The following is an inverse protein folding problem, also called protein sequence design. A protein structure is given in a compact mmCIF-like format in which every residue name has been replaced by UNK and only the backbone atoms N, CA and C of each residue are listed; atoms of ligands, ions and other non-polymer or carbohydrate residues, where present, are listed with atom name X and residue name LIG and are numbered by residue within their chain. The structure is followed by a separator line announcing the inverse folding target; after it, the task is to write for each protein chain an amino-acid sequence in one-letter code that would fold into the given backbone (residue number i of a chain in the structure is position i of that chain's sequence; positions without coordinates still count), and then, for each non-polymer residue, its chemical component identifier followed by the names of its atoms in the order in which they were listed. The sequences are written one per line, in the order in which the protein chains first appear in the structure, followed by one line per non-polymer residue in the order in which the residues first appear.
data_IF_309238831002
#
_entry.id   IF_309238831002
#
_cell.length_a   1.000
_cell.length_b   1.000
_cell.length_c   1.000
_cell.angle_alpha   90.00
_cell.angle_beta   90.00
_cell.angle_gamma   90.00
#
_symmetry.space_group_name_H-M   'P 1'
#
loop_
_entity.id
_entity.type
_entity.pdbx_description
1 polymer ?
#
# COMPACT_ATOMS: atom_id res chain seq x y z
N UNK A 1 67.00 18.44 -27.88
CA UNK A 1 66.93 16.99 -27.31
C UNK A 1 65.42 17.03 -26.52
N UNK A 2 64.80 15.98 -27.04
CA UNK A 2 63.47 15.62 -27.18
C UNK A 2 63.23 14.10 -26.21
N UNK A 3 62.39 14.44 -25.24
CA UNK A 3 62.13 13.19 -24.44
C UNK A 3 60.88 12.42 -24.84
N UNK A 4 61.55 11.23 -25.28
CA UNK A 4 60.24 10.16 -25.57
C UNK A 4 59.95 10.19 -23.97
N UNK A 5 58.49 10.21 -24.04
CA UNK A 5 57.33 10.21 -22.87
C UNK A 5 56.99 8.38 -22.93
N UNK A 6 57.67 7.60 -22.21
CA UNK A 6 57.09 6.28 -21.90
C UNK A 6 55.70 6.03 -21.56
N UNK A 7 55.03 5.47 -21.99
CA UNK A 7 53.34 5.54 -22.06
C UNK A 7 53.95 4.21 -21.00
N UNK A 8 53.29 3.94 -19.48
CA UNK A 8 53.03 3.03 -18.89
C UNK A 8 51.86 2.06 -19.91
N UNK A 9 52.06 0.62 -20.24
CA UNK A 9 50.49 0.02 -20.27
C UNK A 9 50.20 -0.16 -18.99
N UNK A 10 49.12 0.46 -18.36
CA UNK A 10 48.55 -0.03 -17.05
C UNK A 10 47.50 -1.16 -18.09
N UNK A 11 47.80 -2.40 -18.06
CA UNK A 11 46.76 -3.67 -18.37
C UNK A 11 45.79 -2.95 -17.16
N UNK A 12 44.64 -2.43 -17.22
CA UNK A 12 43.47 -3.19 -16.54
C UNK A 12 42.94 -4.10 -16.99
N UNK A 13 44.26 -4.86 -16.09
CA UNK A 13 43.30 -6.66 -15.76
C UNK A 13 41.94 -6.42 -15.72
N UNK A 14 41.46 -7.49 -16.59
CA UNK A 14 39.54 -7.73 -16.54
C UNK A 14 39.70 -8.15 -14.89
N UNK A 15 39.61 -7.77 -13.92
CA UNK A 15 39.51 -7.92 -12.98
C UNK A 15 38.27 -8.70 -12.54
N UNK A 16 38.15 -9.87 -12.26
CA UNK A 16 37.08 -10.48 -12.24
C UNK A 16 37.25 -9.71 -10.49
N UNK A 17 36.08 -8.64 -10.62
CA UNK A 17 35.56 -8.38 -9.81
C UNK A 17 34.39 -9.06 -8.36
N UNK A 18 35.72 -9.50 -7.38
CA UNK A 18 35.26 -10.02 -6.40
C UNK A 18 34.37 -9.17 -5.88
N UNK A 19 33.34 -9.06 -4.98
CA UNK A 19 32.70 -8.37 -4.04
C UNK A 19 33.39 -7.71 -3.68
N UNK A 20 33.28 -6.05 -4.12
CA UNK A 20 34.11 -4.76 -3.10
C UNK A 20 33.81 -5.45 -1.72
N UNK A 21 34.70 -5.48 -0.89
CA UNK A 21 34.85 -5.81 0.61
C UNK A 21 34.53 -4.25 1.19
N UNK A 22 33.66 -3.80 1.06
CA UNK A 22 33.35 -2.40 1.71
C UNK A 22 34.08 -2.41 3.38
N UNK A 23 34.32 -1.55 3.94
CA UNK A 23 35.13 -1.40 5.12
C UNK A 23 33.82 -1.09 6.16
N UNK A 24 34.03 -0.94 7.54
CA UNK A 24 33.01 -1.39 8.72
C UNK A 24 32.80 -0.32 8.74
N UNK A 25 32.86 1.15 8.30
CA UNK A 25 32.34 2.32 8.19
C UNK A 25 31.25 2.38 7.30
N UNK A 26 31.83 1.91 5.80
CA UNK A 26 31.36 2.55 4.55
C UNK A 26 29.82 1.01 4.50
N UNK A 27 30.02 0.41 5.20
CA UNK A 27 28.94 -0.58 5.32
C UNK A 27 28.14 0.00 6.60
N UNK A 28 28.45 0.47 7.50
CA UNK A 28 27.38 1.23 8.43
C UNK A 28 26.45 2.56 7.60
N UNK A 29 27.25 3.08 6.87
CA UNK A 29 27.07 4.40 5.98
C UNK A 29 25.99 3.92 4.98
N UNK A 30 26.37 3.07 4.17
CA UNK A 30 25.31 2.16 3.25
C UNK A 30 24.23 1.93 3.58
N UNK A 31 24.41 0.56 5.31
CA UNK A 31 22.97 0.21 5.81
C UNK A 31 22.17 1.72 6.61
N UNK A 32 22.74 2.50 6.63
CA UNK A 32 22.04 4.13 7.05
C UNK A 32 21.53 4.67 6.16
N UNK A 33 21.83 5.05 5.23
CA UNK A 33 21.42 5.24 3.98
C UNK A 33 20.13 4.85 3.31
N UNK A 34 20.40 3.20 2.84
CA UNK A 34 19.19 2.10 2.87
C UNK A 34 17.89 2.14 3.82
N UNK A 35 18.10 2.51 4.71
CA UNK A 35 17.30 2.62 6.05
C UNK A 35 16.48 4.01 5.94
N UNK A 36 17.21 5.27 5.42
CA UNK A 36 16.19 6.31 5.12
C UNK A 36 15.69 6.07 4.24
N UNK A 37 16.13 5.84 3.34
CA UNK A 37 15.98 5.64 2.06
C UNK A 37 14.77 5.13 1.78
N UNK A 38 14.52 3.42 2.48
CA UNK A 38 13.28 2.93 2.57
C UNK A 38 12.38 3.43 3.40
N UNK A 39 12.88 4.38 4.90
CA UNK A 39 11.87 4.85 5.48
C UNK A 39 11.03 6.10 4.34
N UNK A 40 11.56 6.54 4.25
CA UNK A 40 11.09 7.38 2.68
C UNK A 40 9.91 7.02 2.10
N UNK A 41 10.70 6.29 1.29
CA UNK A 41 10.10 5.48 0.02
C UNK A 41 8.94 4.77 1.07
N UNK A 42 8.36 3.72 1.77
CA UNK A 42 7.47 3.49 2.83
C UNK A 42 6.28 4.39 2.86
N UNK A 43 7.19 6.05 3.15
CA UNK A 43 6.34 6.66 4.13
C UNK A 43 5.33 7.18 2.77
N UNK A 44 6.24 7.40 1.47
CA UNK A 44 5.24 8.01 0.15
C UNK A 44 4.63 6.95 -0.39
N UNK A 45 4.49 5.86 -0.76
CA UNK A 45 3.60 4.89 -0.98
C UNK A 45 2.46 4.29 0.05
N UNK A 46 2.69 5.02 1.18
CA UNK A 46 1.45 4.80 2.26
C UNK A 46 0.73 5.79 2.40
N UNK A 47 1.31 6.80 2.05
CA UNK A 47 0.96 8.38 1.62
C UNK A 47 -0.30 8.24 0.05
N UNK A 48 0.57 7.88 -0.75
CA UNK A 48 -0.17 7.55 -2.08
C UNK A 48 -1.23 6.52 -1.97
N UNK A 49 -1.09 5.46 -0.67
CA UNK A 49 -2.29 4.73 -0.99
C UNK A 49 -3.81 5.31 -0.13
N UNK A 50 -2.73 6.34 1.01
CA UNK A 50 -3.97 6.69 1.98
C UNK A 50 -5.05 7.46 0.52
N UNK A 51 -4.86 8.20 -0.35
CA UNK A 51 -4.87 9.20 -1.23
C UNK A 51 -5.75 8.28 -2.04
N UNK A 52 -5.57 7.04 -2.55
CA UNK A 52 -6.95 5.93 -3.29
C UNK A 52 -7.88 5.88 -2.48
N UNK A 53 -7.60 5.43 -1.12
CA UNK A 53 -8.51 4.84 -0.16
C UNK A 53 -9.24 5.90 -0.26
N UNK A 54 -9.22 6.92 0.49
CA UNK A 54 -9.63 8.89 0.75
C UNK A 54 -10.59 8.22 -0.63
N UNK A 55 -10.49 8.29 -2.27
CA UNK A 55 -11.13 8.97 -3.17
C UNK A 55 -12.16 7.77 -3.19
N UNK A 56 -11.63 6.47 -3.01
CA UNK A 56 -12.71 5.64 -3.11
C UNK A 56 -13.81 5.97 -2.40
N UNK A 57 -13.50 6.15 -0.57
CA UNK A 57 -14.32 5.87 0.39
C UNK A 57 -15.41 7.28 -0.51
N UNK A 58 -14.79 8.52 -0.57
CA UNK A 58 -15.38 9.57 -0.94
C UNK A 58 -16.71 8.75 -1.88
N UNK A 59 -16.15 8.38 -2.68
CA UNK A 59 -17.47 7.44 -3.88
C UNK A 59 -18.26 6.59 -3.24
N UNK A 60 -17.68 5.48 -2.63
CA UNK A 60 -19.00 5.12 -1.65
C UNK A 60 -19.64 5.78 -1.11
N UNK A 61 -19.17 6.88 -0.57
CA UNK A 61 -20.20 7.81 0.45
C UNK A 61 -21.44 7.99 -0.71
N UNK A 62 -20.42 8.87 -1.54
CA UNK A 62 -21.45 9.77 -2.47
C UNK A 62 -22.32 8.88 -2.71
N UNK A 63 -21.95 7.23 -3.22
CA UNK A 63 -23.11 6.31 -3.70
C UNK A 63 -24.21 6.27 -2.62
N UNK A 64 -23.72 5.93 -1.51
CA UNK A 64 -24.95 5.46 0.09
C UNK A 64 -26.04 6.60 0.20
N UNK A 65 -25.23 8.05 -0.09
CA UNK A 65 -25.93 9.21 0.29
C UNK A 65 -27.29 9.17 -0.89
N UNK A 66 -27.05 9.14 -2.27
CA UNK A 66 -27.72 8.91 -3.55
C UNK A 66 -27.64 7.45 -4.47
N UNK A 67 -28.13 6.23 -3.97
CA UNK A 67 -27.81 5.17 -4.68
C UNK A 67 -28.92 5.25 -5.79
N UNK A 68 -28.45 6.39 -6.89
CA UNK A 68 -29.46 6.96 -8.12
C UNK A 68 -29.57 5.03 -8.79
N UNK A 69 -30.49 4.38 -8.96
CA UNK A 69 -30.63 3.32 -9.66
C UNK A 69 -30.32 3.04 -11.11
N UNK A 70 -29.49 4.87 -11.70
CA UNK A 70 -29.15 4.82 -13.05
C UNK A 70 -27.69 5.19 -13.08
N UNK A 71 -26.99 5.22 -11.85
CA UNK A 71 -25.52 6.12 -12.04
C UNK A 71 -24.32 5.33 -11.27
N UNK A 72 -23.78 4.97 -11.39
CA UNK A 72 -22.50 4.84 -11.22
C UNK A 72 -21.61 5.56 -10.65
N UNK A 73 -21.16 5.92 -10.05
CA UNK A 73 -20.05 7.65 -9.94
C UNK A 73 -18.63 7.53 -10.73
N UNK A 74 -18.21 6.24 -11.30
CA UNK A 74 -17.12 6.25 -12.53
C UNK A 74 -17.49 6.03 -13.51
N UNK A 75 -18.99 5.85 -13.71
CA UNK A 75 -19.52 5.04 -15.23
C UNK A 75 -19.92 6.66 -15.38
N UNK A 76 -19.94 7.64 -15.21
CA UNK A 76 -20.31 9.36 -15.70
C UNK A 76 -20.00 9.49 -17.11
N UNK A 77 -18.72 8.72 -17.64
CA UNK A 77 -17.94 8.97 -18.91
C UNK A 77 -18.38 8.03 -19.75
N UNK A 78 -19.25 7.09 -19.45
CA UNK A 78 -19.16 5.74 -20.48
C UNK A 78 -20.80 5.78 -21.28
N UNK A 79 -21.06 5.77 -22.34
CA UNK A 79 -22.28 5.58 -23.04
C UNK A 79 -23.12 4.61 -21.93
N UNK A 80 -24.40 5.61 -22.21
CA UNK A 80 -25.66 5.22 -21.31
C UNK A 80 -26.14 3.71 -22.04
N UNK A 81 -25.45 2.63 -22.51
CA UNK A 81 -26.67 1.72 -22.97
C UNK A 81 -26.52 0.32 -22.20
N UNK A 82 -27.70 0.21 -21.70
CA UNK A 82 -28.13 -1.06 -20.45
C UNK A 82 -28.10 -1.08 -19.46
N UNK A 83 -28.08 0.01 -18.48
CA UNK A 83 -27.98 -0.32 -17.03
C UNK A 83 -28.80 -1.07 -16.28
N UNK A 84 -28.40 -2.56 -16.20
CA UNK A 84 -28.99 -3.49 -15.42
C UNK A 84 -29.45 -2.67 -14.03
N UNK A 85 -30.68 -3.36 -13.75
CA UNK A 85 -31.25 -2.96 -12.32
C UNK A 85 -30.21 -3.12 -11.42
N UNK A 86 -30.20 -2.67 -10.12
CA UNK A 86 -29.19 -3.02 -9.30
C UNK A 86 -29.62 -3.52 -8.22
N UNK A 87 -28.11 -4.49 -7.51
CA UNK A 87 -27.88 -5.49 -6.64
C UNK A 87 -29.08 -5.55 -5.64
N UNK A 88 -29.75 -6.35 -5.14
CA UNK A 88 -30.71 -6.82 -4.10
C UNK A 88 -29.85 -5.57 -2.76
N UNK A 89 -30.54 -5.13 -2.04
CA UNK A 89 -29.76 -4.33 -0.81
C UNK A 89 -28.61 -3.95 -1.35
N UNK A 90 -28.56 -2.67 -2.05
CA UNK A 90 -26.93 -1.83 -2.29
C UNK A 90 -26.73 -1.42 -0.87
N UNK A 91 -27.24 -0.84 -0.04
CA UNK A 91 -27.31 -0.02 1.07
C UNK A 91 -26.21 -0.84 2.06
N UNK A 92 -26.72 -1.95 2.43
CA UNK A 92 -26.14 -2.99 3.00
C UNK A 92 -24.70 -3.17 2.77
N UNK A 93 -24.68 -3.69 1.26
CA UNK A 93 -23.00 -3.92 0.62
C UNK A 93 -22.23 -2.38 0.87
N UNK A 94 -23.03 -1.42 0.39
CA UNK A 94 -22.24 -0.27 0.44
C UNK A 94 -21.47 -0.06 2.09
N UNK A 95 -22.44 -0.50 2.97
CA UNK A 95 -22.38 -0.20 4.35
C UNK A 95 -20.69 -0.62 4.72
N UNK A 96 -21.36 -2.22 4.14
CA UNK A 96 -19.52 -3.26 4.60
C UNK A 96 -18.74 -2.25 3.85
N UNK A 97 -18.36 -1.89 2.65
CA UNK A 97 -17.47 -1.24 1.79
C UNK A 97 -16.62 -0.19 2.67
N UNK A 98 -17.50 0.77 3.03
CA UNK A 98 -17.00 1.83 4.04
C UNK A 98 -16.98 1.32 5.14
N UNK A 99 -17.03 0.13 5.95
CA UNK A 99 -16.36 -0.17 7.00
C UNK A 99 -14.77 -0.99 6.85
N UNK A 100 -15.35 -1.50 5.51
CA UNK A 100 -13.26 -2.06 5.19
C UNK A 100 -12.78 -0.77 4.79
N UNK A 101 -13.58 -0.13 4.36
CA UNK A 101 -12.65 0.90 3.64
C UNK A 101 -11.81 1.90 5.87
N UNK A 102 -12.45 1.76 6.16
CA UNK A 102 -12.01 2.23 7.78
C UNK A 102 -11.24 1.50 8.34
N UNK A 103 -11.60 0.10 8.25
CA UNK A 103 -10.33 -0.74 8.64
C UNK A 103 -8.89 -0.67 7.90
N UNK A 104 -9.14 -0.32 6.47
CA UNK A 104 -7.69 -0.51 5.69
C UNK A 104 -7.00 0.55 5.81
N UNK A 105 -7.74 2.09 6.54
CA UNK A 105 -7.15 3.33 6.91
C UNK A 105 -6.48 3.13 8.16
N UNK A 106 -7.34 2.35 9.36
CA UNK A 106 -6.70 2.21 10.35
C UNK A 106 -5.29 1.01 10.29
N UNK A 107 -5.60 0.38 9.55
CA UNK A 107 -4.45 -0.88 9.37
C UNK A 107 -3.27 0.42 8.30
N UNK A 108 -3.45 1.19 7.81
CA UNK A 108 -2.27 1.98 7.09
C UNK A 108 -1.61 2.78 8.22
N UNK A 109 -2.12 3.58 8.48
CA UNK A 109 -2.08 4.82 9.89
C UNK A 109 -3.25 4.94 10.68
N UNK A 110 -2.94 3.96 11.82
CA UNK A 110 -4.02 4.05 12.96
C UNK A 110 -3.21 5.31 14.05
N UNK A 111 -2.50 5.90 13.88
CA UNK A 111 -1.96 6.87 14.51
C UNK A 111 -2.38 8.39 13.58
N UNK A 112 -2.27 8.55 12.49
CA UNK A 112 -3.33 10.00 12.23
C UNK A 112 -4.42 9.99 12.52
N UNK A 113 -5.24 8.38 12.21
CA UNK A 113 -6.83 8.87 12.40
C UNK A 113 -6.97 8.78 13.89
N UNK A 114 -5.96 8.35 15.27
CA UNK A 114 -6.08 8.97 16.24
C UNK A 114 -5.72 10.71 16.29
N UNK A 115 -4.87 10.92 15.87
CA UNK A 115 -4.85 12.31 15.88
C UNK A 115 -5.97 13.36 15.05
N UNK A 116 -6.36 12.61 14.28
CA UNK A 116 -7.77 13.24 13.86
C UNK A 116 -8.99 13.17 14.69
N UNK A 117 -8.99 12.21 15.52
CA UNK A 117 -10.41 11.59 16.34
C UNK A 117 -10.00 12.83 17.65
N UNK A 118 -8.81 13.06 17.86
CA UNK A 118 -8.18 13.63 19.37
C UNK A 118 -8.69 15.16 18.64
N UNK A 119 -8.69 15.59 17.77
CA UNK A 119 -8.39 16.84 17.20
C UNK A 119 -9.94 17.09 16.86
N UNK A 120 -10.95 15.97 16.31
CA UNK A 120 -11.97 16.45 16.05
C UNK A 120 -13.12 16.45 17.90
N UNK A 121 -12.28 16.48 18.79
CA UNK A 121 -12.20 16.61 20.23
C UNK A 121 -13.31 15.39 20.63
N UNK A 122 -13.24 13.94 20.21
CA UNK A 122 -13.13 12.62 20.75
C UNK A 122 -11.98 12.08 21.71
N UNK A 123 -12.55 12.14 23.02
CA UNK A 123 -11.65 11.72 23.68
C UNK A 123 -11.27 10.32 23.71
N UNK A 124 -10.16 9.54 23.27
CA UNK A 124 -9.35 8.85 23.03
C UNK A 124 -8.52 8.58 23.92
N UNK A 125 -8.75 7.30 25.08
CA UNK A 125 -7.77 7.49 26.14
C UNK A 125 -6.38 6.82 25.78
N UNK A 126 -5.15 7.73 25.90
CA UNK A 126 -4.28 7.36 25.29
C UNK A 126 -3.80 5.71 25.53
N UNK A 127 -4.33 5.03 26.34
CA UNK A 127 -4.44 3.44 26.12
C UNK A 127 -4.92 2.38 24.86
N UNK A 128 -5.72 3.07 24.26
CA UNK A 128 -6.55 2.38 23.41
C UNK A 128 -5.81 2.50 21.94
N UNK A 129 -4.76 1.45 21.25
CA UNK A 129 -4.24 1.21 20.69
C UNK A 129 -6.03 0.60 19.14
N UNK A 130 -5.60 1.26 18.61
CA UNK A 130 -6.58 1.30 17.72
C UNK A 130 -6.36 0.39 16.74
N UNK A 131 -5.19 -0.35 16.38
CA UNK A 131 -4.96 -1.09 15.52
C UNK A 131 -5.55 -2.76 15.75
N UNK A 132 -5.87 -2.77 17.25
CA UNK A 132 -6.24 -3.75 18.26
C UNK A 132 -7.71 -4.34 17.49
N UNK A 133 -8.13 -3.03 17.24
CA UNK A 133 -9.73 -2.84 16.88
C UNK A 133 -10.00 -3.88 15.00
N UNK A 134 -8.40 -3.72 14.24
CA UNK A 134 -8.80 -4.06 12.78
C UNK A 134 -8.90 -5.59 12.71
N UNK A 135 -9.81 -5.73 11.85
CA UNK A 135 -10.41 -6.75 11.08
C UNK A 135 -9.16 -7.89 10.83
N UNK A 136 -8.94 -8.84 10.96
CA UNK A 136 -8.37 -9.50 10.32
C UNK A 136 -8.01 -9.71 9.12
N UNK A 137 -7.16 -9.80 8.17
CA UNK A 137 -6.81 -9.66 6.44
C UNK A 137 -7.46 -10.73 5.89
N UNK A 138 -7.81 -11.96 6.25
CA UNK A 138 -8.85 -12.79 5.83
C UNK A 138 -10.16 -12.33 5.90
N UNK A 139 -10.96 -11.91 7.24
CA UNK A 139 -12.01 -11.24 7.13
C UNK A 139 -12.17 -10.63 6.09
N UNK A 140 -11.17 -9.33 6.21
CA UNK A 140 -11.69 -7.96 4.94
C UNK A 140 -11.39 -8.95 3.49
N UNK A 141 -10.69 -9.59 3.12
CA UNK A 141 -10.97 -10.35 1.96
C UNK A 141 -12.16 -10.98 1.78
N UNK A 142 -12.82 -11.71 2.87
CA UNK A 142 -13.89 -12.24 2.55
C UNK A 142 -14.99 -11.12 2.63
N UNK A 143 -15.26 -10.66 3.23
CA UNK A 143 -16.37 -9.04 3.70
C UNK A 143 -15.96 -8.29 1.58
N UNK A 144 -15.03 -7.66 1.34
CA UNK A 144 -14.89 -7.57 0.07
C UNK A 144 -15.35 -8.04 -0.92
N UNK A 145 -15.18 -9.42 -1.14
CA UNK A 145 -15.23 -10.79 -1.90
C UNK A 145 -17.29 -10.64 -2.18
N UNK A 146 -17.95 -10.26 -1.00
CA UNK A 146 -19.47 -10.66 -0.96
C UNK A 146 -20.17 -9.89 -2.19
N UNK A 147 -20.19 -8.29 -2.26
CA UNK A 147 -21.01 -8.14 -3.71
C UNK A 147 -20.57 -8.45 -4.78
N UNK A 148 -18.97 -8.33 -5.54
CA UNK A 148 -19.07 -9.09 -6.42
C UNK A 148 -19.13 -10.63 -6.99
N UNK A 149 -19.44 -11.54 -5.67
CA UNK A 149 -19.53 -12.27 -5.96
C UNK A 149 -21.16 -12.69 -6.01
N UNK A 150 -22.40 -11.68 -5.55
CA UNK A 150 -23.39 -11.94 -5.68
C UNK A 150 -23.85 -11.17 -6.54
N UNK A 151 -23.29 -10.15 -7.17
CA UNK A 151 -23.50 -9.68 -8.82
C UNK A 151 -23.01 -10.94 -9.85
N UNK A 152 -21.99 -11.28 -9.75
CA UNK A 152 -21.96 -12.50 -11.27
C UNK A 152 -22.91 -13.53 -10.48
N UNK A 153 -23.23 -13.85 -9.28
CA UNK A 153 -24.03 -15.07 -9.45
C UNK A 153 -25.40 -14.53 -9.95
N UNK A 154 -25.80 -13.42 -9.51
CA UNK A 154 -26.96 -12.72 -10.37
C UNK A 154 -27.21 -12.00 -11.84
N UNK A 155 -25.59 -12.59 -12.59
CA UNK A 155 -25.23 -12.21 -14.23
C UNK A 155 -26.13 -11.22 -14.37
N UNK A 156 -25.45 -9.59 -13.36
CA UNK A 156 -25.35 -8.98 -13.40
C UNK A 156 -24.70 -8.28 -14.55
N UNK A 157 -24.84 -6.79 -15.02
CA UNK A 157 -23.50 -6.62 -16.17
C UNK A 157 -21.80 -6.51 -15.62
N UNK A 158 -20.84 -6.30 -16.24
CA UNK A 158 -19.44 -6.55 -16.10
C UNK A 158 -19.70 -5.21 -15.65
N UNK A 159 -20.27 -4.18 -15.74
CA UNK A 159 -19.82 -2.65 -15.28
C UNK A 159 -20.24 -2.77 -13.43
N UNK A 160 -21.87 -3.52 -13.31
CA UNK A 160 -21.63 -3.42 -12.38
C UNK A 160 -21.19 -4.39 -11.05
N UNK A 161 -20.12 -5.47 -12.24
CA UNK A 161 -18.77 -6.45 -11.05
C UNK A 161 -18.08 -5.21 -10.89
N UNK A 162 -17.56 -4.34 -11.79
CA UNK A 162 -16.41 -3.70 -11.87
C UNK A 162 -16.77 -2.89 -10.62
N UNK A 163 -17.59 -2.14 -10.33
CA UNK A 163 -17.85 -1.34 -9.34
C UNK A 163 -17.77 -2.03 -7.99
N UNK A 164 -18.68 -2.85 -7.65
CA UNK A 164 -17.98 -3.84 -6.70
C UNK A 164 -16.84 -4.57 -6.69
N UNK A 165 -16.48 -4.98 -7.30
CA UNK A 165 -14.91 -5.44 -7.29
C UNK A 165 -13.89 -3.82 -6.77
N UNK A 166 -13.91 -3.00 -6.58
CA UNK A 166 -13.27 -1.81 -6.62
C UNK A 166 -13.04 -2.11 -5.04
N UNK A 167 -13.68 -2.45 -4.14
CA UNK A 167 -12.97 -2.45 -2.57
C UNK A 167 -12.32 -3.62 -2.76
N UNK A 168 -12.22 -4.93 -3.18
CA UNK A 168 -11.03 -5.72 -3.55
C UNK A 168 -10.35 -5.28 -3.93
N UNK A 169 -10.16 -4.73 -4.97
CA UNK A 169 -8.91 -4.29 -5.46
C UNK A 169 -8.26 -3.02 -4.28
N UNK A 170 -9.13 -2.15 -3.95
CA UNK A 170 -8.47 -1.20 -2.96
C UNK A 170 -7.66 -2.28 -1.49
N UNK A 171 -8.58 -3.63 -0.93
CA UNK A 171 -8.22 -3.84 -0.17
C UNK A 171 -6.71 -4.75 -0.60
N UNK A 172 -6.56 -5.32 -1.55
CA UNK A 172 -5.22 -6.28 -1.98
C UNK A 172 -4.24 -4.92 -2.30
N UNK A 173 -4.43 -3.59 -3.08
CA UNK A 173 -3.31 -2.99 -3.22
C UNK A 173 -2.80 -2.71 -1.45
N UNK A 174 -3.87 -2.24 -0.67
CA UNK A 174 -3.36 -2.13 0.77
C UNK A 174 -2.14 -3.13 1.37
N UNK A 175 -2.69 -3.97 1.25
CA UNK A 175 -1.92 -5.60 1.53
C UNK A 175 -0.56 -5.36 0.92
N UNK A 176 -0.49 -5.34 -0.43
CA UNK A 176 0.47 -5.54 -1.25
C UNK A 176 1.25 -4.26 -0.71
N UNK A 177 0.77 -2.81 -0.11
CA UNK A 177 2.09 -1.38 -0.07
C UNK A 177 2.50 -2.02 1.79
N UNK A 178 1.30 -2.77 2.78
CA UNK A 178 1.94 -3.11 3.82
C UNK A 178 3.22 -4.23 3.88
N UNK A 179 2.77 -4.96 2.76
CA UNK A 179 3.73 -6.22 2.99
C UNK A 179 5.51 -5.93 2.12
N UNK A 180 5.32 -5.11 0.92
CA UNK A 180 6.35 -4.21 0.36
C UNK A 180 7.17 -3.64 1.71
N UNK A 181 6.28 -2.65 2.35
CA UNK A 181 7.33 -2.27 3.53
C UNK A 181 7.83 -3.30 4.51
N UNK A 182 6.84 -4.56 4.91
CA UNK A 182 7.56 -4.98 5.42
C UNK A 182 8.74 -5.95 4.78
N UNK A 183 9.01 -6.27 3.97
CA UNK A 183 9.72 -6.81 3.47
C UNK A 183 10.86 -6.21 3.20
N UNK A 184 10.79 -4.79 2.85
CA UNK A 184 11.62 -3.59 2.90
C UNK A 184 12.76 -3.96 4.21
N UNK A 185 12.05 -3.78 5.43
CA UNK A 185 12.13 -3.57 6.32
C UNK A 185 13.19 -5.05 7.03
N UNK A 186 12.51 -6.17 6.49
CA UNK A 186 13.38 -7.52 6.67
C UNK A 186 14.76 -7.57 5.65
N UNK A 187 14.86 -7.23 4.30
CA UNK A 187 15.84 -7.00 3.97
C UNK A 187 17.18 -6.04 5.04
N UNK A 188 16.61 -4.54 5.33
CA UNK A 188 17.86 -3.95 5.96
C UNK A 188 18.11 -4.93 7.01
N UNK A 189 17.42 -5.67 7.93
CA UNK A 189 17.57 -6.17 8.99
C UNK A 189 18.45 -7.53 8.74
N UNK A 190 18.29 -8.06 7.78
CA UNK A 190 19.13 -9.56 6.94
C UNK A 190 20.54 -8.62 6.92
N UNK A 191 20.33 -7.93 6.10
CA UNK A 191 21.61 -6.64 5.80
C UNK A 191 22.43 -6.53 7.02
N UNK A 192 21.97 -6.07 8.06
CA UNK A 192 22.96 -5.66 9.30
C UNK A 192 23.36 -6.77 10.04
N UNK A 193 22.81 -8.24 9.65
CA UNK A 193 22.69 -9.45 10.48
C UNK A 193 23.67 -10.11 9.49
N UNK A 194 24.26 -9.54 8.88
CA UNK A 194 25.41 -10.23 7.38
C UNK A 194 26.67 -9.33 7.65
N UNK A 195 25.92 -7.95 8.64
CA UNK A 195 27.52 -7.23 8.61
C UNK A 195 28.70 -8.23 9.31
N UNK A 196 29.76 -8.30 8.53
CA UNK A 196 30.88 -8.88 8.85
C UNK A 196 31.35 -8.34 10.22
N UNK A 197 31.67 -8.92 11.31
CA UNK A 197 32.67 -9.03 12.21
C UNK A 197 33.72 -9.04 11.98
N UNK A 198 35.32 -8.53 11.50
CA UNK A 198 36.25 -8.81 11.76
C UNK A 198 37.07 -9.38 13.02
N UNK A 199 37.20 -9.57 13.36
CA UNK A 199 37.65 -9.94 14.65
C UNK A 199 39.35 -9.79 14.71
N UNK A 200 39.66 -8.31 15.07
CA UNK A 200 41.16 -8.04 15.45
C UNK A 200 41.40 -6.81 14.13
N UNK A 201 41.47 -6.33 14.60
CA UNK A 201 42.59 -4.81 13.92
C UNK A 201 43.31 -3.98 14.95
#
# INVERSE_FOLDING_TARGET
MDFRRRITFKFSEETEEGPALLDDQEQEEVIETLRKENAKSNKQSISMMKIVLLLSTILHIIYFINPTDDRYPLLILLPRANLDETIPLPRPFTFISLVLHVNLMLLLDSTSVRNFLVQAGIGLDDSIQLRNYTLSPTLAYALAFVAPAVCLFLRRSWLTVAWWSITVCVTYAVQLVLEAAAQGDEHIRSLEAMKYAAPGA
#
